data_IF_164143833757
#
_entry.id   IF_164143833757
#
_cell.length_a   1.000
_cell.length_b   1.000
_cell.length_c   1.000
_cell.angle_alpha   90.00
_cell.angle_beta   90.00
_cell.angle_gamma   90.00
#
_symmetry.space_group_name_H-M   'P 1'
#
loop_
_entity.id
_entity.type
_entity.pdbx_description
1 polymer ?
#
# COMPACT_ATOMS: atom_id res chain seq x y z
N UNK A 1 -20.04 -23.03 -5.23
CA UNK A 1 -18.97 -24.12 -5.21
C UNK A 1 -17.63 -23.93 -3.63
N UNK A 2 -18.41 -24.99 -2.97
CA UNK A 2 -17.75 -25.25 -1.91
C UNK A 2 -16.23 -25.89 -2.37
N UNK A 3 -15.39 -24.98 -2.20
CA UNK A 3 -13.60 -25.32 -2.36
C UNK A 3 -13.31 -26.09 -1.32
N UNK A 4 -12.93 -27.06 -1.17
CA UNK A 4 -12.17 -28.26 0.12
C UNK A 4 -10.88 -28.59 -0.76
N UNK A 5 -9.88 -27.71 0.49
CA UNK A 5 -8.77 -28.01 0.24
C UNK A 5 -7.92 -28.77 1.41
N UNK A 6 -6.91 -29.67 0.64
CA UNK A 6 -6.28 -30.74 1.23
C UNK A 6 -4.99 -30.43 0.76
N UNK A 7 -4.22 -29.49 1.60
CA UNK A 7 -2.46 -29.26 0.89
C UNK A 7 -2.27 -28.54 1.58
N UNK A 8 -0.87 -27.97 1.90
CA UNK A 8 0.15 -27.28 2.44
C UNK A 8 -0.27 -25.79 1.73
N UNK A 9 -0.38 -24.69 3.03
CA UNK A 9 -0.53 -23.23 2.65
C UNK A 9 -0.10 -22.73 1.55
N UNK A 10 1.22 -22.90 1.20
CA UNK A 10 2.24 -22.29 0.33
C UNK A 10 1.43 -22.85 -1.05
N UNK A 11 1.19 -23.97 -1.46
CA UNK A 11 0.39 -23.72 -2.54
C UNK A 11 -0.52 -23.62 -2.92
N UNK A 12 -1.43 -23.04 -1.91
CA UNK A 12 -2.77 -22.00 -2.38
C UNK A 12 -2.63 -21.08 -2.42
N UNK A 13 -1.18 -19.87 -2.02
CA UNK A 13 -0.80 -18.93 -2.01
C UNK A 13 -0.82 -18.54 -3.92
N UNK A 14 0.34 -19.75 -4.34
CA UNK A 14 0.61 -19.40 -5.74
C UNK A 14 -0.31 -19.45 -7.00
N UNK A 15 -1.88 -20.07 -6.45
CA UNK A 15 -2.82 -20.50 -7.28
C UNK A 15 -3.43 -19.16 -7.59
N UNK A 16 -4.11 -19.12 -9.11
CA UNK A 16 -4.84 -18.01 -9.66
C UNK A 16 -5.81 -18.02 -9.83
N UNK A 17 -6.90 -19.07 -9.35
CA UNK A 17 -8.24 -19.50 -9.24
C UNK A 17 -8.82 -19.11 -8.11
N UNK A 18 -9.64 -18.08 -7.78
CA UNK A 18 -10.31 -18.06 -6.37
C UNK A 18 -9.08 -17.54 -5.09
N UNK A 19 -7.89 -16.71 -5.82
CA UNK A 19 -6.83 -15.93 -5.27
C UNK A 19 -7.24 -14.79 -4.71
N UNK A 20 -7.03 -14.84 -3.90
CA UNK A 20 -6.45 -12.85 -3.20
C UNK A 20 -6.01 -12.40 -4.20
N UNK A 21 -4.46 -12.66 -5.15
CA UNK A 21 -3.98 -12.34 -5.96
C UNK A 21 -4.47 -11.67 -6.82
N UNK A 22 -5.99 -12.75 -7.12
CA UNK A 22 -7.06 -12.31 -8.71
C UNK A 22 -7.99 -10.62 -8.24
N UNK A 23 -8.28 -10.64 -6.97
CA UNK A 23 -8.96 -9.69 -6.54
C UNK A 23 -8.39 -8.68 -5.88
N UNK A 24 -6.92 -8.35 -5.92
CA UNK A 24 -6.24 -7.01 -5.07
C UNK A 24 -5.26 -6.57 -6.35
N UNK A 25 -5.07 -7.68 -7.26
CA UNK A 25 -3.92 -7.06 -8.37
C UNK A 25 -4.01 -5.43 -8.69
N UNK A 26 -5.43 -5.96 -9.49
CA UNK A 26 -6.18 -4.16 -9.61
C UNK A 26 -5.45 -3.10 -8.82
N UNK A 27 -5.75 -3.42 -7.68
CA UNK A 27 -5.95 -1.95 -6.80
C UNK A 27 -4.07 -1.70 -6.20
N UNK A 28 -3.78 -2.96 -6.71
CA UNK A 28 -1.94 -3.05 -6.02
C UNK A 28 -1.09 -2.36 -7.76
N UNK A 29 -1.83 -2.63 -8.43
CA UNK A 29 -1.48 -1.89 -10.00
C UNK A 29 -1.43 -0.27 -9.67
N UNK A 30 -2.78 0.10 -9.17
CA UNK A 30 -2.79 1.81 -8.78
C UNK A 30 -1.72 2.21 -8.24
N UNK A 31 -1.98 1.44 -7.32
CA UNK A 31 -0.93 1.86 -5.83
C UNK A 31 0.59 1.92 -5.76
N UNK A 32 0.91 1.19 -6.86
CA UNK A 32 2.67 0.56 -7.15
C UNK A 32 2.90 2.36 -8.49
N UNK A 33 2.05 2.51 -9.15
CA UNK A 33 1.80 3.29 -10.46
C UNK A 33 2.26 4.87 -9.33
N UNK A 34 1.19 4.72 -8.34
CA UNK A 34 1.14 6.60 -7.88
C UNK A 34 2.43 6.09 -6.63
N UNK A 35 2.72 4.96 -5.96
CA UNK A 35 3.78 5.78 -5.30
C UNK A 35 5.45 5.74 -5.68
N UNK A 36 5.46 5.01 -7.63
CA UNK A 36 6.42 5.51 -8.73
C UNK A 36 6.30 7.08 -8.66
N UNK A 37 5.15 7.53 -9.01
CA UNK A 37 4.97 8.94 -9.60
C UNK A 37 5.81 9.79 -8.26
N UNK A 38 5.17 9.38 -6.57
CA UNK A 38 5.57 10.14 -6.21
C UNK A 38 6.98 9.97 -5.86
N UNK A 39 7.82 8.52 -5.58
CA UNK A 39 8.99 8.44 -6.01
C UNK A 39 9.79 9.44 -6.68
N UNK A 40 9.10 9.33 -8.36
CA UNK A 40 9.61 10.08 -9.12
C UNK A 40 9.70 11.79 -9.14
N UNK A 41 8.88 12.30 -8.72
CA UNK A 41 8.37 13.71 -7.85
C UNK A 41 10.05 13.83 -6.95
N UNK A 42 10.21 13.25 -6.15
CA UNK A 42 11.31 13.36 -4.75
C UNK A 42 12.63 13.20 -5.36
N UNK A 43 12.85 12.62 -6.32
CA UNK A 43 14.49 11.89 -6.98
C UNK A 43 14.35 12.98 -8.19
N UNK A 44 13.52 13.13 -9.05
CA UNK A 44 13.59 13.88 -10.10
C UNK A 44 13.38 15.64 -10.09
N UNK A 45 11.97 16.01 -9.72
CA UNK A 45 11.49 16.87 -10.11
C UNK A 45 12.14 17.76 -8.73
N UNK A 46 11.75 17.61 -7.59
CA UNK A 46 12.82 18.49 -6.24
C UNK A 46 13.66 18.93 -6.65
N UNK A 47 14.61 18.66 -7.13
CA UNK A 47 16.03 19.27 -7.50
C UNK A 47 16.17 20.08 -8.87
N UNK A 48 14.85 19.18 -9.75
CA UNK A 48 14.63 20.79 -11.07
C UNK A 48 14.12 21.49 -10.44
N UNK A 49 13.63 21.96 -9.55
CA UNK A 49 12.95 22.97 -9.19
C UNK A 49 13.17 24.17 -8.88
N UNK A 50 14.18 23.71 -8.10
CA UNK A 50 14.93 24.97 -6.81
C UNK A 50 16.96 24.31 -7.21
N UNK A 51 17.75 24.80 -8.09
CA UNK A 51 18.92 24.32 -8.33
C UNK A 51 19.68 25.00 -7.47
N UNK A 52 19.18 25.86 -6.89
CA UNK A 52 20.12 26.66 -6.08
C UNK A 52 19.90 26.40 -4.51
N UNK A 53 18.91 26.06 -4.19
CA UNK A 53 18.68 25.06 -2.90
C UNK A 53 17.93 23.94 -2.66
N UNK A 54 17.96 22.79 -3.34
CA UNK A 54 17.96 21.40 -3.30
C UNK A 54 17.08 20.84 -1.85
N UNK A 55 18.04 21.01 -0.72
CA UNK A 55 17.72 20.31 0.49
C UNK A 55 16.10 21.15 0.66
N UNK A 56 15.88 22.26 0.54
CA UNK A 56 15.14 22.80 1.34
C UNK A 56 13.50 22.31 1.10
N UNK A 57 12.99 22.04 -0.23
CA UNK A 57 11.93 21.34 -0.34
C UNK A 57 11.88 19.64 -0.46
N UNK A 58 13.05 19.12 -0.23
CA UNK A 58 13.11 17.75 0.41
C UNK A 58 12.82 17.37 2.04
N UNK A 59 13.37 18.39 2.62
CA UNK A 59 13.38 18.82 3.97
C UNK A 59 11.77 18.54 4.17
N UNK A 60 11.23 19.65 3.27
CA UNK A 60 9.65 20.05 4.10
C UNK A 60 9.03 18.57 2.85
N UNK A 61 9.05 18.15 2.22
CA UNK A 61 8.26 16.72 1.99
C UNK A 61 8.58 15.85 2.59
N UNK A 62 10.00 15.64 3.21
CA UNK A 62 10.22 14.54 4.33
C UNK A 62 9.17 14.88 5.99
N UNK A 63 9.12 16.05 5.95
CA UNK A 63 8.63 16.87 7.20
C UNK A 63 6.93 15.79 7.08
N UNK A 64 6.46 16.22 5.81
CA UNK A 64 5.01 15.63 5.38
C UNK A 64 4.87 14.41 6.02
N UNK A 65 5.94 13.52 4.81
CA UNK A 65 5.82 12.19 5.05
C UNK A 65 5.63 11.18 6.40
N UNK A 66 6.69 12.18 6.95
CA UNK A 66 6.86 11.70 8.75
C UNK A 66 5.53 12.10 9.13
N UNK A 67 4.60 12.90 9.44
CA UNK A 67 3.31 13.28 9.62
C UNK A 67 2.46 12.36 9.13
N UNK A 68 2.14 12.26 8.22
CA UNK A 68 1.76 10.92 7.55
C UNK A 68 1.69 9.63 8.05
N UNK A 69 2.95 9.13 8.31
CA UNK A 69 3.17 7.79 9.23
C UNK A 69 2.85 7.63 10.57
N UNK A 70 3.14 8.73 11.46
CA UNK A 70 2.86 9.38 12.67
C UNK A 70 1.29 9.18 12.72
N UNK A 71 0.06 9.30 11.42
CA UNK A 71 -1.21 9.17 11.95
C UNK A 71 -1.81 8.28 11.20
N UNK A 72 -0.77 7.62 10.23
CA UNK A 72 -1.30 6.07 10.10
C UNK A 72 -1.54 4.46 11.40
N UNK A 73 -0.49 5.05 12.17
CA UNK A 73 0.06 4.46 12.92
C UNK A 73 -0.88 4.46 14.03
N UNK A 74 -1.78 5.56 14.17
CA UNK A 74 -2.84 6.12 15.02
C UNK A 74 -4.05 4.88 14.83
N UNK A 75 -4.33 4.63 13.72
CA UNK A 75 -5.66 4.14 13.29
C UNK A 75 -5.52 3.33 13.56
N UNK A 76 -6.45 2.16 13.67
CA UNK A 76 -6.20 0.91 14.41
C UNK A 76 -6.94 0.08 13.00
N UNK A 77 -6.13 -0.06 11.81
CA UNK A 77 -6.93 -0.41 10.93
C UNK A 77 -7.61 -2.38 10.47
N UNK A 78 -6.20 -2.51 11.31
CA UNK A 78 -6.60 -4.04 11.44
C UNK A 78 -7.50 -4.83 12.44
N UNK A 79 -7.91 -3.83 13.50
CA UNK A 79 -8.84 -4.19 14.73
C UNK A 79 -10.31 -3.83 13.52
N UNK A 80 -10.51 -2.47 13.01
CA UNK A 80 -11.48 -2.25 12.75
C UNK A 80 -12.09 -2.87 10.94
N UNK A 81 -10.84 -3.95 10.60
CA UNK A 81 -11.47 -4.74 9.59
C UNK A 81 -11.61 -6.16 9.84
N UNK A 82 -11.05 -6.60 11.21
CA UNK A 82 -11.52 -8.16 11.75
C UNK A 82 -12.79 -7.96 12.59
N UNK A 83 -13.54 -6.68 12.90
CA UNK A 83 -15.17 -6.48 13.53
C UNK A 83 -15.89 -6.70 11.85
N UNK A 84 -15.35 -6.06 11.05
CA UNK A 84 -16.07 -5.59 9.90
C UNK A 84 -16.53 -7.18 9.29
N UNK A 85 -15.21 -7.71 9.04
CA UNK A 85 -15.24 -9.37 8.39
C UNK A 85 -16.12 -10.50 9.21
N UNK A 86 -15.76 -10.35 10.92
CA UNK A 86 -16.37 -11.02 11.21
C UNK A 86 -18.28 -10.90 11.52
N UNK A 87 -18.34 -9.68 11.11
CA UNK A 87 -19.83 -9.58 11.02
C UNK A 87 -20.64 -9.59 9.93
N UNK A 88 -19.78 -9.59 9.01
CA UNK A 88 -20.18 -10.22 7.57
C UNK A 88 -20.42 -11.47 7.29
N UNK A 89 -19.46 -12.46 8.27
CA UNK A 89 -19.44 -13.64 7.47
C UNK A 89 -20.63 -14.55 8.69
N UNK A 90 -20.85 -13.42 9.63
CA UNK A 90 -22.09 -14.43 10.22
C UNK A 90 -23.60 -14.05 9.74
#
# INVERSE_FOLDING_TARGET
>A
MTISYTGNFCRLLIRWKGSLWRLVWRELFIFLILYYIIRLIYNQILPLLDKENPEKYRFEFERIAMMFDQYTKMIPLTFLLGFYVSNVVI
#
